data_IF_855661330000
#
_entry.id   IF_855661330000
#
_cell.length_a   1.000
_cell.length_b   1.000
_cell.length_c   1.000
_cell.angle_alpha   90.00
_cell.angle_beta   90.00
_cell.angle_gamma   90.00
#
_symmetry.space_group_name_H-M   'P 1'
#
loop_
_entity.id
_entity.type
_entity.pdbx_description
1 polymer ?
#
# COMPACT_ATOMS: atom_id res chain seq x y z
N UNK A 1 -5.76 28.46 -34.99
CA UNK A 1 -5.25 28.18 -33.35
C UNK A 1 -6.02 27.76 -32.41
N UNK A 2 -5.64 26.87 -31.75
CA UNK A 2 -6.02 26.13 -30.47
C UNK A 2 -5.94 26.82 -29.11
N UNK A 3 -6.86 27.11 -28.28
CA UNK A 3 -6.55 26.77 -27.03
C UNK A 3 -8.05 25.81 -26.01
N UNK A 4 -7.38 24.94 -26.07
CA UNK A 4 -8.60 23.92 -25.47
C UNK A 4 -8.23 24.13 -23.81
N UNK A 5 -8.70 24.36 -22.69
CA UNK A 5 -8.97 25.29 -21.30
C UNK A 5 -8.92 24.06 -20.87
N UNK A 6 -7.82 23.25 -20.18
CA UNK A 6 -7.44 22.32 -19.67
C UNK A 6 -7.94 22.38 -17.74
N UNK A 7 -9.56 22.06 -17.40
CA UNK A 7 -10.08 22.03 -16.16
C UNK A 7 -8.87 20.86 -15.53
N UNK A 8 -8.18 21.78 -14.26
CA UNK A 8 -7.72 21.23 -13.09
C UNK A 8 -8.44 20.72 -12.33
N UNK A 9 -8.96 19.38 -12.16
CA UNK A 9 -9.87 18.52 -11.41
C UNK A 9 -9.28 18.39 -10.17
N UNK A 10 -9.19 19.11 -9.12
CA UNK A 10 -8.36 18.81 -8.17
C UNK A 10 -9.91 18.36 -7.30
N UNK A 11 -9.72 16.91 -7.03
CA UNK A 11 -10.22 16.02 -5.99
C UNK A 11 -9.69 16.58 -4.91
N UNK A 12 -10.91 17.10 -3.90
CA UNK A 12 -10.82 17.04 -2.73
C UNK A 12 -10.93 15.57 -2.17
N UNK A 13 -9.98 15.33 -1.33
CA UNK A 13 -10.52 14.04 -0.98
C UNK A 13 -10.82 14.15 0.57
N UNK A 14 -12.00 14.05 -0.02
CA UNK A 14 -12.66 13.67 1.40
C UNK A 14 -12.39 12.13 2.17
N UNK A 15 -11.64 12.00 3.37
CA UNK A 15 -11.18 10.80 3.86
C UNK A 15 -12.57 9.73 3.82
N UNK A 16 -12.33 8.71 2.76
CA UNK A 16 -13.17 7.67 3.08
C UNK A 16 -12.47 6.61 3.24
N UNK A 17 -12.25 6.23 4.34
CA UNK A 17 -12.19 5.03 5.66
C UNK A 17 -12.54 4.34 4.75
N UNK A 18 -12.37 3.50 3.90
CA UNK A 18 -13.04 2.38 3.16
C UNK A 18 -12.88 1.07 4.08
N UNK A 19 -14.03 0.33 4.03
CA UNK A 19 -14.19 -0.76 4.85
C UNK A 19 -12.95 -1.86 5.00
N UNK A 20 -12.73 -2.54 6.90
CA UNK A 20 -11.30 -3.33 6.73
C UNK A 20 -11.83 -4.48 6.01
N UNK A 21 -11.32 -5.06 4.66
CA UNK A 21 -11.36 -6.63 4.45
C UNK A 21 -10.27 -7.38 5.73
N UNK A 22 -11.24 -7.94 6.92
CA UNK A 22 -10.51 -8.73 7.63
C UNK A 22 -9.82 -10.28 6.96
N UNK A 23 -9.21 -9.97 7.14
CA UNK A 23 -8.60 -11.36 6.43
C UNK A 23 -8.05 -12.28 7.90
N UNK A 24 -8.47 -13.18 7.85
CA UNK A 24 -8.25 -14.67 8.74
C UNK A 24 -7.21 -14.05 9.74
N UNK A 25 -7.40 -13.51 10.53
CA UNK A 25 -6.38 -13.67 11.57
C UNK A 25 -6.19 -14.78 12.87
N UNK A 26 -5.32 -15.39 13.59
CA UNK A 26 -5.71 -16.85 13.77
C UNK A 26 -6.05 -16.75 14.92
N UNK A 27 -6.28 -17.42 15.62
CA UNK A 27 -6.78 -17.53 17.37
C UNK A 27 -6.25 -17.00 18.30
N UNK A 28 -6.25 -15.71 18.76
CA UNK A 28 -6.35 -15.30 20.27
C UNK A 28 -7.49 -14.55 20.85
N UNK A 29 -6.72 -14.25 22.04
CA UNK A 29 -7.60 -13.87 23.42
C UNK A 29 -8.54 -12.30 22.63
N UNK A 30 -9.68 -12.78 22.45
CA UNK A 30 -11.14 -12.00 22.19
C UNK A 30 -10.54 -10.50 20.89
N UNK A 31 -10.82 -10.97 19.88
CA UNK A 31 -10.63 -9.81 18.50
C UNK A 31 -11.22 -8.59 19.08
N UNK A 32 -11.66 -8.19 20.21
CA UNK A 32 -12.16 -6.55 20.56
C UNK A 32 -10.80 -5.65 21.04
N UNK A 33 -9.30 -6.63 21.41
CA UNK A 33 -8.32 -5.85 21.70
C UNK A 33 -7.00 -5.78 20.73
N UNK A 34 -7.08 -6.32 19.25
CA UNK A 34 -6.43 -6.50 18.42
C UNK A 34 -6.95 -5.06 17.53
N UNK A 35 -8.33 -4.99 16.98
CA UNK A 35 -8.49 -3.98 16.63
C UNK A 35 -8.52 -2.84 17.90
N UNK A 36 -8.66 -2.51 18.32
CA UNK A 36 -8.56 -1.22 19.64
C UNK A 36 -7.02 -1.26 19.54
N UNK A 37 -5.80 -2.02 19.22
CA UNK A 37 -4.72 -1.55 19.64
C UNK A 37 -4.34 -1.31 17.67
N UNK A 38 -4.70 -1.75 17.01
CA UNK A 38 -4.59 -1.56 15.40
C UNK A 38 -5.02 0.27 15.28
N UNK A 39 -6.53 0.13 15.93
CA UNK A 39 -6.78 1.82 15.64
C UNK A 39 -6.20 2.39 16.59
N UNK A 40 -5.23 2.66 17.64
CA UNK A 40 -4.97 3.39 18.22
C UNK A 40 -3.46 4.10 17.48
N UNK A 41 -2.44 2.59 17.32
CA UNK A 41 -1.36 3.02 16.43
C UNK A 41 -1.52 3.64 15.05
N UNK A 42 -2.69 3.02 14.42
CA UNK A 42 -2.99 3.73 13.39
C UNK A 42 -3.29 5.33 13.22
N UNK A 43 -3.77 6.33 14.52
CA UNK A 43 -4.61 7.57 14.84
C UNK A 43 -3.68 8.14 15.46
N UNK A 44 -1.95 7.19 16.40
CA UNK A 44 -1.09 7.54 17.19
C UNK A 44 -0.21 8.46 15.56
N UNK A 45 0.21 7.20 14.49
CA UNK A 45 0.76 7.32 13.38
C UNK A 45 0.66 8.83 12.35
N UNK A 46 -0.72 8.76 12.45
CA UNK A 46 -1.63 9.91 11.35
C UNK A 46 -1.26 11.47 12.32
N UNK A 47 -1.12 11.44 13.19
CA UNK A 47 0.00 12.65 14.21
C UNK A 47 1.14 12.55 13.82
N UNK A 48 1.65 11.97 13.04
CA UNK A 48 3.07 11.94 13.01
C UNK A 48 3.88 12.66 11.50
N UNK A 49 2.75 13.49 11.02
CA UNK A 49 3.49 13.64 9.57
C UNK A 49 5.13 13.96 9.13
N UNK A 50 5.88 14.77 10.13
CA UNK A 50 7.07 15.23 9.92
C UNK A 50 8.24 13.99 10.33
N UNK A 51 7.66 12.57 10.51
CA UNK A 51 8.50 11.71 11.07
C UNK A 51 8.81 10.92 9.45
N UNK A 52 10.46 11.22 8.95
CA UNK A 52 11.09 10.65 8.18
C UNK A 52 10.43 9.18 7.42
N UNK A 53 10.96 8.09 8.42
CA UNK A 53 10.78 7.19 7.97
C UNK A 53 9.36 6.66 7.81
N UNK A 54 8.48 7.16 8.44
CA UNK A 54 6.99 7.29 8.36
C UNK A 54 6.63 7.98 6.97
N UNK A 55 7.06 8.83 6.85
CA UNK A 55 7.27 9.43 5.08
C UNK A 55 7.88 8.43 4.25
N UNK A 56 8.93 7.64 4.19
CA UNK A 56 9.49 6.71 3.51
C UNK A 56 8.44 5.38 3.27
N UNK A 57 8.19 4.92 4.46
CA UNK A 57 6.93 3.92 4.39
C UNK A 57 5.92 3.92 3.57
N UNK A 58 5.23 5.49 3.35
CA UNK A 58 4.05 5.57 2.70
C UNK A 58 4.46 5.69 1.57
N UNK A 59 5.47 6.49 1.02
CA UNK A 59 6.31 6.34 -0.48
C UNK A 59 6.72 5.43 -0.92
N UNK A 60 6.55 4.14 0.09
CA UNK A 60 6.83 2.92 -1.37
C UNK A 60 8.24 2.74 -0.95
N UNK A 61 8.79 3.60 -0.25
CA UNK A 61 10.41 3.48 -0.59
C UNK A 61 11.27 2.61 0.56
N UNK A 62 12.70 2.03 0.17
CA UNK A 62 12.98 1.22 1.04
C UNK A 62 13.55 1.64 2.83
N UNK A 63 13.47 0.82 3.33
CA UNK A 63 14.23 1.25 4.60
C UNK A 63 15.13 0.95 5.05
N UNK A 64 15.78 2.16 5.83
CA UNK A 64 17.48 1.26 6.38
C UNK A 64 17.02 0.85 7.69
N UNK A 65 18.14 0.91 8.38
CA UNK A 65 18.03 -0.01 10.10
C UNK A 65 17.89 1.61 10.83
N UNK A 66 18.51 2.03 10.32
CA UNK A 66 18.03 3.74 11.49
C UNK A 66 16.85 4.26 11.16
N UNK A 67 15.37 4.06 9.88
CA UNK A 67 14.60 3.84 9.45
C UNK A 67 13.45 3.11 10.56
N UNK A 68 14.07 2.07 10.46
CA UNK A 68 13.35 1.08 11.61
C UNK A 68 13.69 1.04 13.07
N UNK A 69 14.71 1.55 13.48
CA UNK A 69 14.66 1.78 14.49
C UNK A 69 14.15 3.17 15.50
N UNK A 70 13.68 3.98 14.43
CA UNK A 70 12.67 5.02 14.19
C UNK A 70 11.49 5.29 14.82
N UNK A 71 11.52 4.17 13.85
CA UNK A 71 9.61 3.24 13.54
C UNK A 71 9.87 2.54 14.94
N UNK A 72 10.20 1.90 15.25
CA UNK A 72 9.97 1.10 16.65
C UNK A 72 10.14 2.11 17.88
N UNK A 73 10.74 2.92 18.19
CA UNK A 73 10.63 4.60 19.29
C UNK A 73 9.01 5.09 19.14
N UNK A 74 8.67 5.48 17.26
CA UNK A 74 7.55 6.01 17.43
C UNK A 74 6.21 5.02 17.94
N UNK A 75 6.72 3.47 17.87
CA UNK A 75 5.42 3.06 17.93
C UNK A 75 5.02 2.41 19.69
N UNK A 76 6.68 2.72 20.08
CA UNK A 76 7.09 2.44 21.90
C UNK A 76 6.23 3.53 22.21
N UNK A 77 6.22 4.96 21.75
CA UNK A 77 5.51 5.97 22.21
C UNK A 77 4.62 5.78 22.40
N UNK A 78 3.67 5.33 20.90
CA UNK A 78 1.94 5.44 21.24
C UNK A 78 1.20 4.97 22.32
N UNK A 79 1.65 4.59 23.18
CA UNK A 79 0.42 4.18 23.97
C UNK A 79 -0.54 2.88 23.85
N UNK A 80 -0.21 2.73 22.45
CA UNK A 80 -1.67 1.63 21.72
C UNK A 80 -1.44 0.47 23.13
N UNK A 81 -0.44 -0.15 23.42
CA UNK A 81 -0.14 -1.48 24.00
C UNK A 81 0.98 -1.95 24.45
N UNK A 82 0.92 -3.08 24.77
CA UNK A 82 2.77 -3.76 25.87
C UNK A 82 3.52 -3.56 24.20
N UNK A 83 4.92 -3.86 25.16
CA UNK A 83 6.19 -4.32 23.70
C UNK A 83 5.15 -5.56 23.26
N UNK A 84 5.27 -6.55 24.01
CA UNK A 84 4.61 -7.99 23.37
C UNK A 84 3.28 -8.03 22.16
N UNK A 85 2.64 -6.87 22.33
CA UNK A 85 1.66 -6.88 21.41
C UNK A 85 2.45 -6.54 20.10
N UNK A 86 3.01 -5.03 19.82
CA UNK A 86 4.01 -4.74 18.99
C UNK A 86 4.51 -5.91 18.25
N UNK A 87 5.38 -6.46 19.25
CA UNK A 87 6.31 -7.67 18.50
C UNK A 87 5.18 -9.04 17.93
N UNK A 88 4.24 -9.80 18.17
CA UNK A 88 2.84 -10.27 17.82
C UNK A 88 2.85 -9.52 16.51
N UNK A 89 2.29 -8.17 16.48
CA UNK A 89 1.72 -7.79 14.90
C UNK A 89 2.80 -7.23 14.21
N UNK A 90 4.03 -7.08 14.35
CA UNK A 90 5.29 -7.55 13.42
C UNK A 90 5.88 -8.23 13.29
N UNK A 91 5.56 -10.02 13.63
CA UNK A 91 5.69 -10.81 13.03
C UNK A 91 4.31 -11.71 11.98
N UNK A 92 3.40 -10.83 12.52
CA UNK A 92 2.43 -11.63 11.91
C UNK A 92 2.05 -10.73 10.35
N UNK A 93 2.66 -9.50 10.26
CA UNK A 93 2.56 -8.69 9.53
C UNK A 93 4.52 -9.26 8.21
N UNK A 94 4.89 -10.03 8.69
CA UNK A 94 5.75 -10.36 8.48
C UNK A 94 7.12 -9.19 8.25
N UNK A 95 7.38 -8.29 9.31
CA UNK A 95 7.83 -7.17 8.92
C UNK A 95 7.32 -5.80 10.04
N UNK A 96 8.28 -5.00 10.27
CA UNK A 96 8.12 -3.50 10.86
C UNK A 96 6.91 -3.18 10.04
N UNK A 97 8.09 -2.48 8.53
CA UNK A 97 7.34 -1.89 7.53
C UNK A 97 6.14 -1.90 6.78
N UNK A 98 5.76 -3.67 6.86
CA UNK A 98 4.32 -4.16 6.15
C UNK A 98 3.11 -4.18 7.40
N UNK A 99 3.55 -3.94 8.65
CA UNK A 99 2.77 -3.50 9.87
C UNK A 99 2.32 -2.04 9.26
N UNK A 100 3.33 -1.13 9.80
CA UNK A 100 2.85 0.17 9.32
C UNK A 100 2.00 0.61 8.19
N UNK A 101 2.43 0.00 6.76
CA UNK A 101 1.53 -0.18 5.68
C UNK A 101 0.34 -0.68 5.95
N UNK A 102 0.03 -1.85 6.06
CA UNK A 102 -1.16 -1.81 6.32
C UNK A 102 -2.32 -1.03 7.41
N UNK A 103 -1.27 -0.10 8.35
CA UNK A 103 -2.15 1.33 8.84
C UNK A 103 -2.65 1.76 8.10
N UNK A 104 -1.84 2.54 7.66
CA UNK A 104 -1.48 3.77 6.76
C UNK A 104 -1.49 4.14 5.59
N UNK A 105 -2.29 2.77 4.56
CA UNK A 105 -1.45 2.00 3.60
C UNK A 105 -0.23 2.89 2.69
N UNK A 106 0.12 3.48 1.17
CA UNK A 106 0.66 3.90 0.73
C UNK A 106 0.71 5.26 0.04
N UNK A 107 1.10 6.00 -0.31
CA UNK A 107 1.30 7.66 -0.50
C UNK A 107 0.81 7.57 -2.38
N UNK A 108 -0.55 7.23 -2.84
CA UNK A 108 -0.97 7.68 -4.31
C UNK A 108 0.01 7.99 -5.30
N UNK A 109 0.84 8.90 -4.72
CA UNK A 109 1.25 9.79 -5.81
C UNK A 109 2.58 9.14 -6.29
N UNK A 110 3.43 8.59 -5.59
CA UNK A 110 4.20 7.63 -4.87
C UNK A 110 4.28 6.09 -5.70
N UNK A 111 2.83 6.04 -5.54
CA UNK A 111 2.63 4.98 -6.24
C UNK A 111 2.14 4.80 -7.92
N UNK A 112 1.70 6.20 -8.23
CA UNK A 112 0.94 6.59 -9.45
C UNK A 112 2.42 6.82 -10.19
N UNK A 113 3.60 7.06 -9.28
CA UNK A 113 4.82 7.49 -10.30
C UNK A 113 5.43 6.07 -10.52
N UNK A 114 5.54 5.26 -9.03
CA UNK A 114 6.29 4.00 -10.01
C UNK A 114 5.76 2.95 -10.62
N UNK A 115 4.33 3.38 -11.03
CA UNK A 115 3.10 2.96 -12.23
C UNK A 115 3.59 3.69 -13.83
N UNK A 116 4.21 4.72 -13.74
CA UNK A 116 4.51 5.32 -14.52
C UNK A 116 5.05 5.19 -15.76
N UNK A 117 6.34 4.60 -15.62
CA UNK A 117 7.26 4.10 -16.17
C UNK A 117 6.70 2.57 -17.20
N UNK A 118 5.63 2.09 -16.39
CA UNK A 118 4.93 0.57 -16.55
C UNK A 118 3.90 1.29 -18.07
N UNK A 119 3.75 2.01 -17.51
CA UNK A 119 2.51 3.13 -18.80
C UNK A 119 3.66 3.56 -19.65
N UNK A 120 4.69 3.93 -19.21
CA UNK A 120 5.37 4.36 -20.67
C UNK A 120 5.94 3.75 -21.73
N UNK A 121 5.93 4.59 -22.85
CA UNK A 121 6.16 4.16 -23.95
C UNK A 121 5.28 3.78 -25.36
N UNK A 122 4.06 3.27 -24.94
CA UNK A 122 2.93 3.04 -25.59
C UNK A 122 1.46 3.60 -25.23
N UNK A 123 0.91 4.33 -26.13
CA UNK A 123 -0.68 5.04 -25.86
C UNK A 123 -1.32 3.67 -25.58
N UNK A 124 -1.34 3.88 -23.64
CA UNK A 124 -2.27 2.78 -23.26
C UNK A 124 -3.71 2.77 -23.50
N UNK A 125 -4.33 1.58 -23.67
CA UNK A 125 -6.00 2.22 -23.48
C UNK A 125 -6.47 2.18 -22.30
N UNK A 126 -8.18 2.68 -22.53
CA UNK A 126 -8.24 3.48 -20.98
C UNK A 126 -8.76 2.22 -20.72
N UNK A 127 -9.24 0.86 -21.03
CA UNK A 127 -9.06 -0.27 -20.35
C UNK A 127 -7.88 -0.71 -19.79
N UNK A 128 -6.52 -0.32 -19.89
CA UNK A 128 -5.26 -1.22 -19.86
C UNK A 128 -5.05 0.25 -18.49
N UNK A 129 -5.45 1.41 -18.34
CA UNK A 129 -4.98 2.91 -17.25
C UNK A 129 -6.33 2.63 -16.27
N UNK A 130 -7.72 1.88 -16.49
CA UNK A 130 -8.20 1.75 -15.47
C UNK A 130 -8.08 0.69 -14.58
N UNK A 131 -7.58 -0.69 -15.34
CA UNK A 131 -6.82 -1.49 -14.59
C UNK A 131 -5.81 -1.20 -13.85
N UNK A 132 -4.61 -0.62 -14.23
CA UNK A 132 -3.63 0.11 -13.44
C UNK A 132 -3.99 0.65 -12.00
N UNK A 133 -4.99 1.55 -12.29
CA UNK A 133 -5.88 2.62 -11.55
C UNK A 133 -6.63 1.75 -10.08
N UNK A 134 -6.75 0.41 -10.71
CA UNK A 134 -7.42 -0.48 -9.40
C UNK A 134 -6.42 -0.88 -8.66
N UNK A 135 -5.06 -1.11 -9.56
CA UNK A 135 -4.33 -1.92 -8.85
C UNK A 135 -3.47 -0.71 -7.94
N UNK A 136 -3.33 0.45 -8.39
CA UNK A 136 -2.86 1.94 -7.65
C UNK A 136 -3.78 1.74 -6.50
N UNK A 137 -5.01 1.90 -6.60
CA UNK A 137 -6.12 1.89 -5.67
C UNK A 137 -6.40 0.55 -4.26
N UNK A 138 -5.63 -0.10 -4.95
CA UNK A 138 -5.61 -1.20 -3.86
C UNK A 138 -4.20 -1.22 -2.75
N UNK A 139 -3.10 -0.97 -3.41
CA UNK A 139 -1.84 -0.91 -3.37
C UNK A 139 -1.78 0.40 -2.02
N UNK A 140 -2.46 1.30 -2.61
CA UNK A 140 -2.99 2.37 -2.02
C UNK A 140 -3.16 2.58 -0.54
N UNK A 141 -4.54 1.75 -0.82
CA UNK A 141 -5.47 1.44 0.65
C UNK A 141 -4.78 0.10 1.25
N UNK A 142 -4.48 -0.71 1.64
CA UNK A 142 -3.82 -1.84 2.07
C UNK A 142 -2.00 -1.93 2.25
N UNK A 143 -1.50 -0.89 1.34
CA UNK A 143 -0.08 -0.94 1.63
C UNK A 143 0.68 -2.14 1.11
N UNK A 144 -0.06 -2.86 0.43
CA UNK A 144 0.40 -4.05 0.02
C UNK A 144 -0.28 -4.79 -0.94
N UNK A 145 0.21 -5.87 -2.18
CA UNK A 145 -0.84 -6.19 -2.82
C UNK A 145 0.08 -7.25 -3.55
N UNK A 146 -0.54 -8.98 -2.99
CA UNK A 146 -0.47 -10.37 -3.65
C UNK A 146 -1.09 -10.53 -5.21
N UNK A 147 0.23 -10.43 -5.89
CA UNK A 147 0.14 -10.40 -7.44
C UNK A 147 -1.04 -11.61 -8.09
N UNK A 148 -1.09 -12.67 -7.09
CA UNK A 148 -2.12 -13.39 -7.26
C UNK A 148 -3.32 -13.10 -7.37
N UNK A 149 -3.68 -11.67 -6.83
CA UNK A 149 -5.31 -11.17 -6.79
C UNK A 149 -5.23 -10.18 -8.26
N UNK A 150 -4.67 -10.43 -8.82
CA UNK A 150 -5.18 -9.91 -10.22
C UNK A 150 -5.87 -10.84 -11.04
N UNK A 151 -5.85 -11.82 -10.52
CA UNK A 151 -7.22 -13.04 -10.85
C UNK A 151 -8.23 -12.99 -10.23
N UNK A 152 -8.80 -12.37 -9.53
CA UNK A 152 -9.75 -12.45 -8.52
C UNK A 152 -10.58 -11.30 -8.67
N UNK A 153 -11.90 -11.01 -7.97
CA UNK A 153 -12.40 -9.80 -7.92
C UNK A 153 -11.93 -8.51 -7.15
N UNK A 154 -11.94 -7.53 -7.43
CA UNK A 154 -12.03 -7.04 -8.43
C UNK A 154 -11.80 -6.75 -9.88
N UNK A 155 -10.53 -6.93 -10.17
CA UNK A 155 -9.90 -7.06 -11.21
C UNK A 155 -10.25 -7.59 -11.94
N UNK A 156 -10.67 -9.17 -12.09
CA UNK A 156 -11.38 -10.15 -12.72
C UNK A 156 -12.64 -9.34 -13.42
N UNK A 157 -13.53 -8.37 -12.82
CA UNK A 157 -15.14 -7.69 -13.02
C UNK A 157 -14.44 -7.26 -14.31
N UNK A 158 -13.11 -6.38 -14.59
CA UNK A 158 -12.94 -5.56 -15.32
C UNK A 158 -12.05 -6.06 -16.68
N UNK A 159 -11.39 -7.18 -16.10
CA UNK A 159 -10.52 -7.90 -17.21
C UNK A 159 -10.78 -9.80 -16.79
N UNK A 160 -11.95 -10.80 -17.58
CA UNK A 160 -12.62 -11.54 -16.47
C UNK A 160 -11.10 -12.25 -16.93
N UNK A 161 -10.27 -12.51 -18.00
CA UNK A 161 -9.03 -13.74 -17.73
C UNK A 161 -7.74 -12.95 -17.04
N UNK A 162 -8.00 -11.93 -16.26
CA UNK A 162 -7.20 -11.48 -15.48
C UNK A 162 -6.11 -10.33 -16.59
N UNK A 163 -5.32 -10.03 -15.84
CA UNK A 163 -4.18 -8.89 -16.78
C UNK A 163 -3.58 -9.08 -18.08
N UNK A 164 -3.84 -10.78 -18.25
CA UNK A 164 -3.27 -11.37 -19.85
C UNK A 164 -4.31 -11.11 -21.07
N UNK A 165 -5.10 -10.62 -20.73
CA UNK A 165 -6.27 -9.67 -21.27
C UNK A 165 -6.29 -8.74 -22.00
N UNK A 166 -5.19 -7.68 -21.07
CA UNK A 166 -4.98 -6.16 -21.59
C UNK A 166 -3.64 -6.17 -21.49
N UNK A 167 -2.84 -6.75 -21.23
CA UNK A 167 -1.74 -6.61 -21.30
C UNK A 167 -0.73 -8.03 -22.00
N UNK A 168 0.30 -7.52 -23.27
CA UNK A 168 1.48 -8.68 -23.58
C UNK A 168 1.73 -9.70 -22.35
N UNK A 169 2.43 -10.38 -22.36
CA UNK A 169 3.62 -11.29 -21.51
C UNK A 169 4.45 -10.35 -20.96
N UNK A 170 5.13 -9.85 -21.52
CA UNK A 170 6.17 -9.25 -21.17
C UNK A 170 5.53 -7.91 -20.23
N UNK A 171 4.67 -6.99 -20.86
CA UNK A 171 3.62 -6.02 -19.86
C UNK A 171 3.64 -6.99 -18.59
N UNK A 172 2.73 -8.21 -18.77
CA UNK A 172 2.00 -8.92 -17.64
C UNK A 172 2.84 -9.13 -16.50
N UNK A 173 4.13 -9.27 -17.14
CA UNK A 173 5.60 -9.55 -16.24
C UNK A 173 5.71 -8.41 -15.67
N UNK A 174 6.17 -7.08 -16.39
CA UNK A 174 6.23 -6.15 -15.78
C UNK A 174 5.46 -5.55 -14.64
N UNK A 175 4.22 -5.42 -14.78
CA UNK A 175 3.42 -5.44 -13.67
C UNK A 175 3.28 -5.76 -12.16
N UNK A 176 3.66 -7.47 -12.82
CA UNK A 176 3.82 -8.10 -11.36
C UNK A 176 5.26 -7.66 -10.98
N UNK A 177 6.55 -7.16 -11.53
CA UNK A 177 7.78 -6.61 -11.18
C UNK A 177 7.38 -5.23 -10.37
N UNK A 178 6.80 -4.67 -11.07
CA UNK A 178 6.18 -3.24 -10.32
C UNK A 178 5.61 -3.73 -8.84
N UNK A 179 4.77 -4.24 -8.75
CA UNK A 179 3.85 -5.10 -7.39
C UNK A 179 4.95 -5.57 -6.43
N UNK A 180 5.80 -6.14 -6.65
CA UNK A 180 6.92 -7.17 -6.28
C UNK A 180 7.41 -5.82 -5.63
N UNK A 181 8.03 -5.06 -6.61
CA UNK A 181 9.35 -3.95 -5.65
C UNK A 181 8.67 -3.18 -4.69
N UNK A 182 7.45 -3.02 -5.01
CA UNK A 182 6.92 -2.14 -4.06
C UNK A 182 6.84 -2.69 -2.47
N UNK A 183 5.79 -3.97 -2.52
CA UNK A 183 5.79 -5.06 -1.38
C UNK A 183 7.44 -4.83 -0.81
N UNK A 184 8.25 -5.21 -1.58
CA UNK A 184 9.39 -5.82 -0.80
C UNK A 184 10.25 -4.64 -0.49
N UNK A 185 9.77 -2.99 -0.87
CA UNK A 185 10.37 -1.76 -0.47
C UNK A 185 9.65 -1.68 1.13
N UNK A 186 8.89 -2.76 1.48
CA UNK A 186 8.69 -2.37 3.19
C UNK A 186 9.40 -3.02 3.93
N UNK A 187 10.17 -4.22 3.17
CA UNK A 187 11.10 -4.67 4.42
C UNK A 187 12.42 -4.26 4.11
N UNK A 188 13.44 -4.67 5.01
CA UNK A 188 14.98 -4.12 5.93
C UNK A 188 15.82 -4.02 4.32
N UNK A 189 16.50 -3.46 3.94
CA UNK A 189 17.51 -3.27 3.08
C UNK A 189 18.13 -4.04 3.56
N UNK A 190 18.28 -5.44 2.96
CA UNK A 190 19.69 -6.40 3.59
C UNK A 190 21.00 -5.60 3.26
N UNK A 191 21.42 -5.80 4.21
CA UNK A 191 22.70 -5.10 4.17
C UNK A 191 24.10 -6.15 3.66
#
# INVERSE_FOLDING_TARGET
>A
MEKKKRVVVYTDFTDTLGEVVERDMPEMRSGTDVERYTAKVRDYLRRQPDNLALQKVRSGKVLTAVDLDSLEGLLASSGAGEPEDLARAVENAHGLGRFIRSLVGLDQKAVQEAFADFLAGRTATVSQIDFVNLVVSHLTRHGQMDPSLLFEAPFTDTAPQGPTQLFDLDQTRKLVDVITSINDAADAATA
#
